data_IF_516993921415
#
_entry.id   IF_516993921415
#
_cell.length_a   1.000
_cell.length_b   1.000
_cell.length_c   1.000
_cell.angle_alpha   90.00
_cell.angle_beta   90.00
_cell.angle_gamma   90.00
#
_symmetry.space_group_name_H-M   'P 1'
#
loop_
_entity.id
_entity.type
_entity.pdbx_description
1 polymer ?
#
# COMPACT_ATOMS: atom_id res chain seq x y z
N UNK A 1 -5.17 3.16 -20.24
CA UNK A 1 -4.11 1.96 -20.60
C UNK A 1 -3.99 1.25 -19.51
N UNK A 2 -4.77 0.02 -19.68
CA UNK A 2 -4.79 -1.60 -18.57
C UNK A 2 -3.35 -2.19 -18.87
N UNK A 3 -2.65 -2.31 -17.53
CA UNK A 3 -1.40 -3.36 -17.87
C UNK A 3 -1.85 -4.84 -17.69
N UNK A 4 -1.97 -5.70 -18.07
CA UNK A 4 -2.26 -7.29 -17.44
C UNK A 4 -0.86 -7.52 -16.39
N UNK A 5 -0.91 -8.04 -15.48
CA UNK A 5 -0.26 -8.43 -14.61
C UNK A 5 0.03 -9.84 -13.82
N UNK A 6 0.64 -10.72 -14.18
CA UNK A 6 0.31 -12.17 -13.73
C UNK A 6 0.63 -11.73 -11.93
N UNK A 7 0.05 -12.17 -11.43
CA UNK A 7 0.15 -12.15 -9.53
C UNK A 7 -1.59 -12.27 -8.91
N UNK A 8 -1.66 -12.25 -7.68
CA UNK A 8 -2.91 -12.60 -6.91
C UNK A 8 -2.82 -11.30 -6.56
N UNK A 9 -4.29 -10.55 -6.81
CA UNK A 9 -4.69 -9.61 -6.07
C UNK A 9 -4.02 -9.16 -4.66
N UNK A 10 -4.07 -8.22 -4.34
CA UNK A 10 -3.60 -7.76 -3.01
C UNK A 10 -4.98 -7.95 -2.15
N UNK A 11 -5.05 -8.92 -1.56
CA UNK A 11 -6.11 -9.05 -0.55
C UNK A 11 -6.76 -7.99 -0.03
N UNK A 12 -7.87 -7.25 0.33
CA UNK A 12 -7.66 -6.04 0.95
C UNK A 12 -7.88 -6.49 2.22
N UNK A 13 -7.51 -5.67 3.41
CA UNK A 13 -7.63 -5.73 4.63
C UNK A 13 -8.77 -6.52 5.10
N UNK A 14 -9.87 -5.97 4.28
CA UNK A 14 -11.11 -6.25 4.64
C UNK A 14 -11.79 -7.77 4.52
N UNK A 15 -12.96 -8.66 5.31
CA UNK A 15 -13.36 -9.49 5.76
C UNK A 15 -14.27 -9.86 4.72
N UNK A 16 -14.80 -9.03 3.78
CA UNK A 16 -16.41 -9.94 2.63
C UNK A 16 -15.93 -9.30 1.14
N UNK A 17 -15.68 -10.16 0.45
CA UNK A 17 -15.42 -10.19 -1.18
C UNK A 17 -17.29 -9.63 -1.77
N UNK A 18 -18.09 -10.27 -1.18
CA UNK A 18 -19.66 -9.93 -1.36
C UNK A 18 -20.32 -8.81 -1.95
N UNK A 19 -19.39 -7.51 -1.94
CA UNK A 19 -20.12 -6.71 -2.78
C UNK A 19 -19.04 -5.95 -3.39
N UNK A 20 -20.02 -5.73 -4.94
CA UNK A 20 -18.80 -5.20 -6.12
C UNK A 20 -18.72 -3.67 -5.55
N UNK A 21 -17.69 -3.51 -5.14
CA UNK A 21 -17.25 -1.89 -4.23
C UNK A 21 -15.88 -1.57 -5.46
N UNK A 22 -15.84 0.16 -5.74
CA UNK A 22 -14.47 0.67 -5.93
C UNK A 22 -13.21 -0.25 -4.83
N UNK A 23 -13.82 -0.44 -3.99
CA UNK A 23 -12.72 -0.77 -2.51
C UNK A 23 -12.08 -2.30 -2.92
N UNK A 24 -13.20 -2.90 -3.72
CA UNK A 24 -13.21 -4.47 -3.48
C UNK A 24 -12.23 -4.71 -5.27
N UNK A 25 -12.21 -3.93 -5.86
CA UNK A 25 -11.56 -3.75 -7.23
C UNK A 25 -12.57 -3.68 -8.41
N UNK A 26 -13.66 -3.43 -8.15
CA UNK A 26 -14.87 -3.17 -9.33
C UNK A 26 -15.24 -2.19 -9.35
N UNK A 27 -14.76 -1.90 -10.88
CA UNK A 27 -14.52 0.15 -11.39
C UNK A 27 -14.45 -0.10 -13.07
N UNK A 28 -14.66 1.26 -13.49
CA UNK A 28 -14.83 1.49 -14.82
C UNK A 28 -13.38 2.20 -15.00
N UNK A 29 -12.52 1.65 -15.71
CA UNK A 29 -11.14 2.64 -16.42
C UNK A 29 -11.56 4.55 -16.56
N UNK A 30 -12.29 4.63 -17.19
CA UNK A 30 -12.97 5.90 -17.30
C UNK A 30 -13.22 6.82 -15.82
N UNK A 31 -13.38 5.90 -14.75
CA UNK A 31 -14.00 6.47 -13.45
C UNK A 31 -12.90 7.27 -13.18
N UNK A 32 -11.45 6.53 -13.01
CA UNK A 32 -10.23 6.53 -12.35
C UNK A 32 -10.08 7.96 -12.65
N UNK A 33 -9.43 8.55 -11.67
CA UNK A 33 -8.80 10.29 -11.79
C UNK A 33 -7.65 10.56 -11.60
N UNK A 34 -6.36 11.23 -12.01
CA UNK A 34 -5.35 11.37 -11.40
C UNK A 34 -5.67 12.01 -9.97
N UNK A 35 -4.37 11.97 -9.13
CA UNK A 35 -4.71 12.64 -8.13
C UNK A 35 -3.19 13.03 -7.47
N UNK A 36 -3.14 13.83 -6.39
CA UNK A 36 -2.57 14.50 -5.55
C UNK A 36 -1.39 13.82 -4.51
N UNK A 37 0.16 14.16 -4.44
CA UNK A 37 0.18 13.80 -3.44
C UNK A 37 -0.29 14.26 -1.63
N UNK A 38 -0.99 15.13 -1.48
CA UNK A 38 -2.03 15.91 -0.68
C UNK A 38 -2.71 15.00 -0.33
N UNK A 39 -3.62 14.01 -0.92
CA UNK A 39 -4.04 12.44 -0.88
C UNK A 39 -3.34 12.08 0.23
N UNK A 40 -2.04 11.77 0.49
CA UNK A 40 -1.48 11.02 1.66
C UNK A 40 -0.50 12.13 2.23
N UNK A 41 -0.91 12.86 2.57
CA UNK A 41 0.23 13.93 3.25
C UNK A 41 -0.51 13.66 4.60
N UNK A 42 0.53 13.52 5.50
CA UNK A 42 0.56 13.18 6.97
C UNK A 42 2.05 11.96 7.15
N UNK A 43 1.80 11.65 8.47
CA UNK A 43 3.16 11.01 9.38
C UNK A 43 2.62 9.57 9.43
N UNK A 44 2.83 8.33 9.09
CA UNK A 44 2.50 7.34 8.52
C UNK A 44 3.33 5.99 9.70
N UNK A 45 3.04 5.07 9.94
CA UNK A 45 4.01 3.89 10.81
C UNK A 45 3.56 2.42 9.76
N UNK A 46 4.28 2.05 9.26
CA UNK A 46 4.83 0.44 9.28
C UNK A 46 3.57 -0.68 10.18
N UNK A 47 2.81 -1.49 9.60
CA UNK A 47 2.28 -2.48 10.41
C UNK A 47 2.90 -3.59 10.74
N UNK A 48 4.31 -3.39 9.97
CA UNK A 48 5.38 -4.83 10.44
C UNK A 48 5.19 -5.07 11.48
N UNK A 49 5.97 -4.47 12.73
CA UNK A 49 6.04 -4.58 13.81
C UNK A 49 5.13 -5.31 14.41
N UNK A 50 3.64 -5.18 14.26
CA UNK A 50 2.23 -5.27 15.01
C UNK A 50 2.30 -6.58 14.04
N UNK A 51 2.45 -7.38 13.65
CA UNK A 51 2.03 -8.51 12.40
C UNK A 51 3.52 -9.10 13.70
N UNK A 52 4.62 -8.55 13.75
CA UNK A 52 5.58 -9.65 14.58
C UNK A 52 5.40 -9.41 15.73
N UNK A 53 4.88 -8.66 16.81
CA UNK A 53 4.88 -8.85 18.24
C UNK A 53 3.43 -9.58 18.61
N UNK A 54 2.63 -9.88 17.36
CA UNK A 54 1.76 -10.57 17.62
C UNK A 54 0.02 -9.79 17.40
N UNK A 55 0.27 -8.90 17.68
CA UNK A 55 -1.11 -8.16 17.91
C UNK A 55 -1.96 -7.87 17.01
N UNK A 56 -1.46 -8.00 15.98
CA UNK A 56 -2.73 -8.85 14.85
C UNK A 56 -3.26 -9.93 14.19
N UNK A 57 -2.60 -11.08 15.37
CA UNK A 57 -2.56 -12.51 15.07
C UNK A 57 -4.83 -12.44 15.06
N UNK A 58 -5.02 -12.05 15.97
CA UNK A 58 -6.59 -11.93 15.64
C UNK A 58 -7.46 -11.34 14.20
N UNK A 59 -6.63 -10.65 13.79
CA UNK A 59 -7.48 -10.33 12.27
C UNK A 59 -6.77 -11.58 10.96
N UNK A 60 -5.66 -12.20 11.99
CA UNK A 60 -5.71 -13.49 10.55
C UNK A 60 -6.33 -14.92 11.43
N UNK A 61 -6.94 -15.40 12.78
CA UNK A 61 -7.85 -15.83 12.56
C UNK A 61 -9.27 -15.26 12.73
N UNK A 62 -9.48 -14.16 12.55
CA UNK A 62 -11.24 -13.57 11.92
C UNK A 62 -11.09 -13.82 10.41
N UNK A 63 -10.25 -13.67 9.71
CA UNK A 63 -10.07 -14.25 8.07
C UNK A 63 -10.30 -15.77 8.03
N UNK A 64 -9.83 -16.01 8.77
CA UNK A 64 -9.50 -17.82 8.12
C UNK A 64 -11.27 -18.16 8.82
N UNK A 65 -11.73 -17.44 9.83
CA UNK A 65 -12.59 -18.10 10.07
C UNK A 65 -14.02 -17.49 9.04
N UNK A 66 -14.10 -16.57 8.85
CA UNK A 66 -14.76 -15.45 8.18
C UNK A 66 -14.59 -16.24 6.36
N UNK A 67 -13.68 -16.63 5.92
CA UNK A 67 -13.28 -16.69 4.38
C UNK A 67 -13.13 -18.64 4.46
N UNK A 68 -12.77 -19.45 5.42
CA UNK A 68 -12.44 -20.59 5.34
C UNK A 68 -11.55 -20.88 3.99
N UNK A 69 -10.91 -20.45 3.43
CA UNK A 69 -10.10 -20.61 2.17
C UNK A 69 -8.62 -20.56 2.83
N UNK A 70 -8.32 -20.59 3.55
CA UNK A 70 -6.96 -20.43 4.59
C UNK A 70 -7.23 -20.63 6.36
N UNK A 71 -6.03 -21.18 6.83
CA UNK A 71 -6.11 -21.39 8.48
C UNK A 71 -5.20 -19.69 8.66
N UNK A 72 -5.27 -19.57 10.20
CA UNK A 72 -4.55 -17.88 10.84
C UNK A 72 -3.11 -18.09 10.46
N UNK A 73 -2.40 -19.14 10.24
CA UNK A 73 -0.82 -19.06 9.66
C UNK A 73 -0.67 -19.00 8.57
N UNK A 74 -1.37 -19.59 7.27
CA UNK A 74 -1.31 -19.33 6.06
C UNK A 74 -1.75 -17.97 5.85
N UNK A 75 -2.87 -17.13 6.67
CA UNK A 75 -2.85 -16.31 6.23
C UNK A 75 -1.70 -14.72 7.14
N UNK A 76 -1.17 -15.30 8.06
CA UNK A 76 0.27 -14.68 8.31
C UNK A 76 1.31 -14.47 7.72
N UNK A 77 1.70 -16.37 7.57
CA UNK A 77 2.88 -15.91 6.66
C UNK A 77 2.19 -15.00 4.89
N UNK A 78 0.82 -15.07 4.58
CA UNK A 78 0.84 -14.23 3.46
C UNK A 78 1.26 -12.65 3.47
N UNK A 79 0.76 -12.33 5.07
CA UNK A 79 0.79 -10.87 5.28
C UNK A 79 2.31 -10.34 5.89
N UNK A 80 2.91 -11.67 6.44
CA UNK A 80 4.68 -11.27 6.55
C UNK A 80 5.13 -10.96 5.22
N UNK A 81 5.31 -11.26 4.06
CA UNK A 81 5.97 -11.08 2.68
C UNK A 81 5.20 -9.88 2.22
N UNK A 82 3.83 -10.15 2.40
CA UNK A 82 3.75 -8.71 2.04
C UNK A 82 3.59 -7.13 2.99
N UNK A 83 3.50 -7.39 3.89
CA UNK A 83 4.15 -6.37 5.37
C UNK A 83 5.37 -5.91 5.40
N UNK A 84 6.50 -6.81 5.49
CA UNK A 84 7.74 -6.78 5.29
C UNK A 84 8.39 -5.21 4.73
N UNK A 85 9.12 -4.82 5.62
CA UNK A 85 10.29 -3.59 5.11
C UNK A 85 11.01 -3.24 6.37
N UNK A 86 12.14 -2.76 6.07
CA UNK A 86 12.72 -2.11 6.81
C UNK A 86 12.60 0.05 7.07
N UNK A 87 11.79 0.29 6.81
CA UNK A 87 11.11 1.60 6.24
C UNK A 87 9.71 2.12 7.60
N UNK A 88 9.71 1.91 9.20
CA UNK A 88 9.69 2.19 9.70
C UNK A 88 8.34 3.51 10.17
N UNK A 89 8.84 4.70 9.38
CA UNK A 89 8.00 5.60 9.40
C UNK A 89 8.15 6.05 8.18
N UNK A 90 7.29 6.96 7.16
CA UNK A 90 7.35 7.73 6.20
C UNK A 90 6.28 8.79 6.75
N UNK A 91 6.93 10.27 6.14
CA UNK A 91 6.27 11.39 6.48
C UNK A 91 6.35 12.03 5.20
N UNK A 92 4.80 12.66 5.16
CA UNK A 92 4.69 13.25 3.82
C UNK A 92 3.70 14.15 3.38
N UNK A 93 4.73 15.63 2.74
CA UNK A 93 4.03 16.86 3.24
C UNK A 93 3.87 17.04 1.29
N UNK A 94 2.81 16.66 1.02
CA UNK A 94 1.78 16.99 -0.27
C UNK A 94 2.09 18.10 -0.41
N UNK A 95 2.03 19.20 0.07
CA UNK A 95 1.95 20.25 -0.31
C UNK A 95 3.39 20.98 -1.02
N UNK A 96 4.23 20.88 -0.15
CA UNK A 96 5.73 20.82 -0.75
C UNK A 96 6.42 19.73 -1.72
N UNK A 97 5.51 18.64 -2.29
CA UNK A 97 5.63 17.28 -2.71
C UNK A 97 6.87 16.61 -2.30
N UNK A 98 6.85 16.31 -1.05
CA UNK A 98 8.04 15.66 -0.34
C UNK A 98 7.56 14.27 0.82
N UNK A 99 8.36 13.52 0.52
CA UNK A 99 8.43 12.02 1.15
C UNK A 99 9.86 11.77 1.99
N UNK A 100 9.58 11.63 3.14
CA UNK A 100 10.68 10.94 4.02
C UNK A 100 10.47 9.68 4.71
N UNK A 101 11.71 8.91 4.41
CA UNK A 101 11.45 7.02 4.79
C UNK A 101 12.29 7.37 5.76
N UNK A 102 11.91 6.68 6.72
CA UNK A 102 12.58 6.37 7.82
C UNK A 102 12.84 5.19 8.40
N UNK A 103 13.89 4.75 8.24
CA UNK A 103 14.42 3.03 8.70
C UNK A 103 14.22 2.66 10.41
N UNK A 104 14.13 1.50 10.22
CA UNK A 104 14.17 1.10 11.67
C UNK A 104 15.32 0.91 12.61
N UNK A 105 16.60 1.46 11.78
CA UNK A 105 18.00 1.95 12.69
C UNK A 105 17.75 3.63 13.03
N UNK A 106 16.90 3.71 12.39
CA UNK A 106 16.61 5.53 12.54
C UNK A 106 16.92 6.37 11.70
N UNK A 107 17.85 5.62 10.58
CA UNK A 107 18.22 6.46 9.18
C UNK A 107 17.05 7.09 8.78
N UNK A 108 17.20 8.39 8.10
CA UNK A 108 15.89 8.34 6.89
C UNK A 108 16.66 9.57 6.14
N UNK A 109 15.93 10.11 5.05
CA UNK A 109 16.42 10.22 3.68
C UNK A 109 14.84 10.76 2.76
N UNK A 110 15.27 12.16 3.20
CA UNK A 110 13.79 12.91 2.40
C UNK A 110 14.51 13.42 0.88
N UNK A 111 13.17 12.95 -0.28
CA UNK A 111 13.10 13.00 -1.62
C UNK A 111 12.09 14.37 -1.81
N UNK A 112 12.10 15.20 -3.28
CA UNK A 112 11.05 15.73 -3.77
C UNK A 112 10.49 15.26 -4.51
N UNK A 113 8.86 14.70 -4.96
CA UNK A 113 8.84 14.35 -6.33
C UNK A 113 7.64 15.06 -6.99
N UNK A 114 7.55 14.38 -8.19
CA UNK A 114 6.84 14.48 -9.28
C UNK A 114 5.67 13.50 -9.55
N UNK A 115 4.05 14.08 -10.21
CA UNK A 115 2.87 12.77 -10.28
C UNK A 115 3.74 12.69 -11.91
N UNK A 116 3.64 11.15 -11.88
CA UNK A 116 4.15 10.70 -13.40
C UNK A 116 2.60 9.71 -13.75
N UNK A 117 1.58 10.47 -13.02
CA UNK A 117 0.23 9.86 -13.80
C UNK A 117 -0.50 8.28 -12.56
N UNK A 118 -0.92 7.52 -13.15
CA UNK A 118 -1.64 6.30 -12.68
C UNK A 118 -1.32 5.43 -13.45
N UNK A 119 -1.24 4.00 -13.22
CA UNK A 119 -1.52 2.61 -13.91
C UNK A 119 -2.97 1.93 -13.35
N UNK A 120 -3.86 1.46 -13.92
CA UNK A 120 -4.65 0.47 -14.01
C UNK A 120 -4.41 -0.90 -14.23
N UNK A 121 -4.45 -1.70 -13.00
CA UNK A 121 -3.97 -3.60 -13.16
C UNK A 121 -5.11 -3.92 -12.84
N UNK A 122 -4.98 -5.46 -13.66
CA UNK A 122 -5.76 -6.32 -14.04
C UNK A 122 -5.34 -7.04 -13.44
N UNK A 123 -5.60 -7.91 -12.36
CA UNK A 123 -5.10 -9.30 -11.34
C UNK A 123 -5.51 -10.51 -12.07
N UNK A 124 -5.43 -11.73 -11.74
CA UNK A 124 -5.83 -13.02 -12.40
C UNK A 124 -7.14 -13.42 -12.02
N UNK A 125 -7.74 -12.40 -10.57
CA UNK A 125 -8.86 -13.09 -10.41
C UNK A 125 -10.25 -12.16 -11.17
N UNK A 126 -9.52 -11.30 -12.39
CA UNK A 126 -10.47 -10.40 -13.08
C UNK A 126 -11.12 -8.93 -11.85
N UNK A 127 -10.36 -9.12 -10.72
CA UNK A 127 -10.66 -7.44 -9.60
C UNK A 127 -8.99 -6.14 -10.41
N UNK A 128 -9.74 -5.36 -10.25
CA UNK A 128 -8.26 -4.31 -10.67
C UNK A 128 -8.08 -3.72 -9.30
N UNK A 129 -6.83 -3.12 -9.79
CA UNK A 129 -6.33 -2.03 -8.73
C UNK A 129 -5.77 -0.43 -9.78
N UNK A 130 -5.73 0.47 -8.63
CA UNK A 130 -4.70 1.42 -9.74
C UNK A 130 -4.10 2.00 -8.45
N UNK A 131 -2.65 1.93 -8.96
CA UNK A 131 -0.80 2.26 -8.74
C UNK A 131 -0.98 3.97 -8.87
N UNK A 132 -1.05 4.79 -8.06
CA UNK A 132 -0.32 6.09 -8.53
C UNK A 132 1.21 6.24 -8.22
N UNK A 133 1.65 6.80 -9.53
CA UNK A 133 3.16 7.16 -9.46
C UNK A 133 3.56 7.98 -9.08
N UNK A 134 4.99 8.10 -8.15
CA UNK A 134 5.46 9.57 -7.89
C UNK A 134 6.97 9.07 -8.59
N UNK A 135 7.80 10.42 -8.90
CA UNK A 135 9.41 9.91 -9.26
C UNK A 135 10.11 11.02 -8.59
N UNK A 136 10.87 10.29 -7.72
CA UNK A 136 11.93 11.55 -7.14
C UNK A 136 12.92 12.53 -8.49
N UNK A 137 12.69 13.71 -7.75
CA UNK A 137 13.31 14.80 -8.93
C UNK A 137 14.86 15.68 -8.20
N UNK A 138 15.17 15.09 -7.61
CA UNK A 138 16.57 15.17 -6.79
C UNK A 138 17.66 14.67 -7.32
N UNK A 139 19.11 14.47 -7.91
CA UNK A 139 19.87 13.65 -8.13
C UNK A 139 20.09 12.71 -7.48
N UNK A 140 19.97 12.72 -5.75
CA UNK A 140 20.62 12.03 -4.93
C UNK A 140 19.67 10.77 -4.77
N UNK A 141 18.62 11.07 -5.74
CA UNK A 141 17.60 9.90 -5.35
C UNK A 141 17.62 8.26 -5.89
N UNK A 142 18.93 8.49 -7.01
CA UNK A 142 19.51 7.03 -7.56
C UNK A 142 20.20 6.30 -6.58
N UNK A 143 20.85 6.98 -5.45
CA UNK A 143 21.69 5.85 -4.74
C UNK A 143 20.70 5.38 -3.73
N UNK A 144 19.74 5.25 -3.19
CA UNK A 144 18.64 4.51 -2.46
C UNK A 144 17.81 4.16 -3.04
N UNK A 145 16.90 3.19 -2.61
CA UNK A 145 15.70 2.65 -3.52
C UNK A 145 14.42 3.38 -3.72
N UNK A 146 14.41 4.77 -3.04
CA UNK A 146 12.83 5.83 -3.26
C UNK A 146 12.79 6.55 -4.14
N UNK A 147 13.54 6.19 -5.28
CA UNK A 147 13.58 6.87 -6.57
C UNK A 147 12.11 7.21 -7.52
N UNK A 148 11.53 5.87 -7.52
CA UNK A 148 10.11 5.64 -7.77
C UNK A 148 9.13 4.75 -6.91
N UNK A 149 8.42 5.72 -7.09
CA UNK A 149 7.24 5.40 -5.86
C UNK A 149 6.22 5.23 -6.29
N UNK A 150 4.93 4.19 -5.69
CA UNK A 150 3.49 3.89 -6.12
C UNK A 150 2.94 3.70 -4.88
N UNK A 151 1.84 4.25 -5.23
CA UNK A 151 0.67 4.34 -3.89
C UNK A 151 -0.51 3.12 -4.70
N UNK A 152 -0.88 2.24 -3.75
CA UNK A 152 -2.17 1.80 -3.55
C UNK A 152 -2.94 1.57 -2.40
N UNK A 153 -4.18 2.73 -2.27
CA UNK A 153 -5.08 2.95 -1.26
C UNK A 153 -6.86 2.58 -1.36
N UNK A 154 -6.57 1.53 -2.34
CA UNK A 154 -7.82 1.10 -2.48
C UNK A 154 -8.93 2.00 -3.29
N UNK A 155 -8.64 3.31 -3.69
CA UNK A 155 -9.67 4.63 -4.30
C UNK A 155 -8.95 4.61 -5.57
N UNK A 156 -9.82 5.56 -6.57
CA UNK A 156 -9.32 5.54 -7.85
C UNK A 156 -9.82 7.00 -8.62
N UNK A 157 -9.99 7.70 -7.27
CA UNK A 157 -10.16 9.89 -7.68
C UNK A 157 -9.16 10.52 -6.03
N UNK A 158 -9.68 11.46 -6.09
CA UNK A 158 -9.28 12.21 -5.16
C UNK A 158 -9.76 12.48 -3.72
N UNK A 159 -9.08 11.78 -2.63
CA UNK A 159 -9.61 11.07 -1.52
C UNK A 159 -8.67 10.95 -0.69
N UNK A 160 -8.83 11.52 0.61
CA UNK A 160 -7.45 11.51 1.72
C UNK A 160 -7.82 9.95 2.31
N UNK A 161 -6.34 9.45 2.07
CA UNK A 161 -6.03 7.86 2.29
C UNK A 161 -6.49 7.48 3.83
N UNK A 162 -6.67 6.59 4.07
CA UNK A 162 -7.30 5.66 4.95
C UNK A 162 -5.62 5.39 5.70
N UNK A 163 -5.23 4.39 4.85
CA UNK A 163 -4.21 3.48 4.82
C UNK A 163 -3.56 3.29 3.19
N UNK A 164 -2.48 3.00 3.02
CA UNK A 164 -1.68 2.71 2.08
C UNK A 164 -0.84 1.76 1.74
N UNK A 165 -0.93 0.86 1.05
CA UNK A 165 0.35 0.18 -0.06
C UNK A 165 0.92 0.86 -0.55
N UNK A 166 2.50 0.37 -0.15
CA UNK A 166 3.70 1.70 -0.90
C UNK A 166 4.34 1.24 -1.81
N UNK A 167 5.12 0.88 -2.80
CA UNK A 167 6.16 -0.14 -4.06
C UNK A 167 6.66 1.22 -4.09
N UNK A 168 8.05 0.97 -4.17
CA UNK A 168 9.33 1.48 -4.37
C UNK A 168 10.40 0.80 -4.63
N UNK A 169 11.41 1.65 -5.91
CA UNK A 169 12.46 0.92 -6.44
C UNK A 169 13.01 1.90 -6.90
N UNK A 170 14.23 1.76 -7.26
CA UNK A 170 15.09 2.84 -8.56
C UNK A 170 15.37 1.66 -9.51
N UNK A 171 15.12 1.20 -10.36
CA UNK A 171 15.25 0.62 -11.29
C UNK A 171 13.90 1.24 -12.48
N UNK A 172 13.01 1.39 -12.26
CA UNK A 172 11.73 1.90 -13.09
C UNK A 172 10.05 1.31 -12.68
N UNK A 173 8.93 2.45 -13.02
CA UNK A 173 8.03 2.87 -12.71
C UNK A 173 7.48 1.15 -13.47
N UNK A 174 8.06 0.89 -14.41
CA UNK A 174 7.15 -0.49 -15.38
C UNK A 174 7.69 -1.42 -14.46
N UNK A 175 8.92 -1.74 -13.81
CA UNK A 175 9.55 -2.82 -13.06
C UNK A 175 8.85 -2.97 -11.90
N UNK A 176 8.65 -2.04 -11.12
CA UNK A 176 7.71 -1.75 -9.72
C UNK A 176 6.59 -2.50 -9.94
N UNK A 177 5.96 -1.67 -11.14
CA UNK A 177 4.46 -2.74 -11.39
C UNK A 177 4.25 -3.84 -11.52
N UNK A 178 5.58 -4.57 -11.71
CA UNK A 178 5.29 -6.28 -11.26
C UNK A 178 5.11 -6.96 -9.92
N UNK A 179 5.57 -6.41 -8.93
CA UNK A 179 5.75 -6.42 -7.49
C UNK A 179 4.66 -6.64 -7.29
N UNK A 180 3.95 -7.60 -6.40
CA UNK A 180 2.65 -8.67 -6.49
C UNK A 180 2.83 -8.76 -4.86
N UNK A 181 4.01 -9.20 -4.17
CA UNK A 181 4.28 -10.05 -3.53
C UNK A 181 4.81 -9.50 -2.08
N UNK A 182 5.34 -8.40 -2.40
CA UNK A 182 5.89 -7.00 -0.87
C UNK A 182 5.15 -5.78 -1.56
N UNK A 183 4.67 -5.64 -0.35
CA UNK A 183 3.13 -4.77 -0.42
C UNK A 183 3.13 -3.89 1.19
N UNK A 184 4.81 -3.37 1.47
CA UNK A 184 5.08 -2.47 2.40
C UNK A 184 3.28 -1.65 3.15
N UNK A 185 2.70 -1.67 4.07
CA UNK A 185 1.99 -1.16 4.72
C UNK A 185 1.30 -0.57 5.38
N UNK A 186 0.91 0.45 5.35
CA UNK A 186 0.76 2.33 6.74
C UNK A 186 -0.24 2.76 6.64
N UNK A 187 -0.71 3.02 8.37
CA UNK A 187 -1.97 3.41 8.88
C UNK A 187 -1.29 4.96 9.41
N UNK A 188 -1.81 5.92 9.68
CA UNK A 188 -1.56 7.14 10.57
C UNK A 188 -0.65 6.63 11.65
N UNK A 189 0.17 7.49 11.58
CA UNK A 189 1.37 7.08 13.05
C UNK A 189 0.40 7.38 14.20
N UNK A 190 -0.74 8.33 14.69
CA UNK A 190 -1.66 8.27 15.36
C UNK A 190 -2.39 7.16 16.06
N UNK A 191 -2.57 6.11 15.14
CA UNK A 191 -3.66 5.04 15.51
C UNK A 191 -2.25 4.18 16.21
N UNK A 192 -3.40 3.45 17.11
CA UNK A 192 -2.56 2.46 18.00
C UNK A 192 -2.55 1.27 17.57
N UNK A 193 -1.63 -0.08 17.63
CA UNK A 193 -1.88 -1.39 17.14
C UNK A 193 -3.14 -2.05 16.93
N UNK A 194 -3.78 -1.74 18.37
CA UNK A 194 -5.49 -2.59 18.25
C UNK A 194 -6.56 -1.19 17.13
N UNK A 195 -6.09 -0.12 17.49
CA UNK A 195 -7.10 0.54 16.46
C UNK A 195 -7.05 -0.07 14.57
N UNK A 196 -5.57 -0.01 14.71
CA UNK A 196 -5.45 -0.38 12.94
C UNK A 196 -6.08 -2.19 12.77
N UNK A 197 -6.06 -3.08 13.94
CA UNK A 197 -6.17 -3.98 13.84
C UNK A 197 -8.06 -4.15 13.90
N UNK A 198 -8.61 -3.06 14.59
CA UNK A 198 -10.23 -2.85 14.57
C UNK A 198 -10.04 -2.89 13.48
N UNK A 199 -9.87 -1.61 12.53
CA UNK A 199 -10.08 -0.91 11.11
C UNK A 199 -9.78 -2.40 10.07
N UNK A 200 -8.70 -3.03 10.21
CA UNK A 200 -8.71 -4.55 9.54
C UNK A 200 -9.05 -5.02 9.86
N UNK A 201 -10.25 -5.82 10.80
CA UNK A 201 -11.47 -6.68 10.70
C UNK A 201 -12.55 -5.78 10.24
N UNK A 202 -12.86 -4.77 10.46
CA UNK A 202 -14.10 -3.93 10.19
C UNK A 202 -14.42 -3.61 9.01
N UNK A 203 -13.73 -3.61 7.91
CA UNK A 203 -13.54 -3.01 6.51
C UNK A 203 -14.25 -4.52 5.49
#
# INVERSE_FOLDING_TARGET
MTTDVEGKAIQPESGSDDKKTVQNGYFDDKDVKDRKLTDWSGDWQSVYPYLQDGTLDQVFEYKSLMNKDKTAQEYKDYYTKGYQTDVSKISIDGKKMTMTFTKTDGSSVTHTYRYDGYKVLTYASGKKGVRYLFTATDSQAADNPYQYVQFSDHQIDSTTSAHFHIFFGNSSQDEILKEMDNWPTYYPAKLSGFDIAQEMISH
#
